data_IF_114671490948
#
_entry.id   IF_114671490948
#
_cell.length_a   1.000
_cell.length_b   1.000
_cell.length_c   1.000
_cell.angle_alpha   90.00
_cell.angle_beta   90.00
_cell.angle_gamma   90.00
#
_symmetry.space_group_name_H-M   'P 1'
#
loop_
_entity.id
_entity.type
_entity.pdbx_description
1 polymer ?
#
# COMPACT_ATOMS: atom_id res chain seq x y z
N UNK A 1 4.79 -33.86 -22.26
CA UNK A 1 5.77 -34.71 -22.60
C UNK A 1 5.78 -35.97 -21.80
N UNK A 2 5.53 -35.60 -20.57
CA UNK A 2 5.52 -36.77 -19.53
C UNK A 2 4.65 -37.81 -20.04
N UNK A 3 3.24 -37.71 -20.28
CA UNK A 3 2.33 -38.52 -20.56
C UNK A 3 2.68 -39.96 -21.67
N UNK A 4 3.73 -39.00 -22.94
CA UNK A 4 4.36 -39.72 -23.67
C UNK A 4 5.47 -40.95 -23.38
N UNK A 5 6.02 -40.28 -22.23
CA UNK A 5 6.86 -41.10 -21.40
C UNK A 5 6.02 -42.47 -20.73
N UNK A 6 5.15 -42.15 -19.89
CA UNK A 6 4.39 -43.53 -19.62
C UNK A 6 3.88 -44.31 -20.28
N UNK A 7 3.12 -43.81 -21.79
CA UNK A 7 2.66 -44.81 -22.63
C UNK A 7 4.01 -45.39 -23.23
N UNK A 8 5.10 -44.71 -23.43
CA UNK A 8 6.66 -45.55 -23.46
C UNK A 8 6.61 -46.93 -22.73
N UNK A 9 6.78 -46.23 -21.25
CA UNK A 9 7.00 -47.10 -20.05
C UNK A 9 6.25 -47.87 -20.28
N UNK A 10 4.41 -48.35 -20.05
CA UNK A 10 3.71 -48.96 -20.31
C UNK A 10 3.99 -49.83 -21.45
N UNK A 11 4.56 -49.97 -22.43
CA UNK A 11 4.91 -50.56 -23.63
C UNK A 11 6.14 -51.28 -23.65
N UNK A 12 6.89 -50.76 -22.80
CA UNK A 12 8.62 -51.05 -22.27
C UNK A 12 7.93 -52.59 -21.46
N UNK A 13 6.97 -52.14 -20.40
CA UNK A 13 6.28 -53.19 -19.51
C UNK A 13 5.58 -54.61 -19.99
N UNK A 14 4.77 -53.97 -21.24
CA UNK A 14 3.75 -55.07 -21.91
C UNK A 14 5.32 -55.84 -22.92
N UNK A 15 5.83 -55.41 -23.38
CA UNK A 15 7.23 -55.62 -23.84
C UNK A 15 7.76 -57.20 -23.67
N UNK A 16 8.34 -56.63 -22.23
CA UNK A 16 8.79 -57.02 -20.96
C UNK A 16 7.90 -58.37 -20.39
N UNK A 17 6.87 -58.67 -20.51
CA UNK A 17 5.93 -59.63 -19.99
C UNK A 17 5.98 -60.71 -21.24
N UNK A 18 5.62 -59.64 -21.97
CA UNK A 18 5.27 -60.84 -23.32
C UNK A 18 6.64 -61.72 -23.90
N UNK A 19 7.78 -61.16 -23.52
CA UNK A 19 9.14 -61.78 -23.30
C UNK A 19 9.11 -62.85 -22.89
N UNK A 20 8.81 -62.63 -21.20
CA UNK A 20 9.04 -63.65 -19.98
C UNK A 20 8.28 -65.07 -20.07
N UNK A 21 6.64 -64.44 -20.99
CA UNK A 21 5.88 -65.96 -21.78
C UNK A 21 6.54 -66.44 -22.89
N UNK A 22 7.55 -65.88 -23.33
CA UNK A 22 8.19 -66.55 -24.55
C UNK A 22 8.88 -67.19 -24.38
N UNK A 23 9.86 -66.81 -22.90
CA UNK A 23 10.98 -67.24 -22.48
C UNK A 23 10.61 -68.76 -21.44
N UNK A 24 9.80 -68.31 -21.15
CA UNK A 24 8.99 -69.75 -19.93
C UNK A 24 8.38 -70.87 -21.46
N UNK A 25 7.94 -70.86 -22.61
CA UNK A 25 7.41 -71.48 -23.23
C UNK A 25 8.46 -72.05 -23.74
N UNK A 26 9.40 -71.31 -23.79
CA UNK A 26 10.95 -71.84 -24.78
C UNK A 26 11.67 -72.84 -23.46
N UNK A 27 11.94 -72.47 -22.20
CA UNK A 27 11.69 -73.25 -20.86
C UNK A 27 10.98 -74.46 -21.25
N UNK A 28 10.15 -74.52 -21.28
CA UNK A 28 9.26 -75.60 -21.04
C UNK A 28 9.45 -76.83 -22.75
N UNK A 29 9.55 -75.97 -23.78
CA UNK A 29 9.98 -77.23 -25.00
C UNK A 29 11.42 -77.66 -24.86
N UNK A 30 12.22 -76.35 -24.02
CA UNK A 30 13.69 -77.77 -23.66
C UNK A 30 13.71 -78.60 -22.90
N UNK A 31 12.90 -78.20 -22.09
CA UNK A 31 12.75 -79.09 -20.69
C UNK A 31 11.91 -80.61 -21.38
N UNK A 32 11.14 -80.48 -22.42
CA UNK A 32 10.77 -82.21 -23.61
C UNK A 32 11.79 -82.27 -24.32
N UNK A 33 12.83 -81.95 -24.57
CA UNK A 33 13.49 -82.30 -25.31
C UNK A 33 14.54 -83.11 -24.81
N UNK A 34 14.63 -82.98 -23.85
CA UNK A 34 15.48 -83.78 -22.45
C UNK A 34 16.83 -82.92 -22.36
N UNK A 35 18.06 -84.26 -22.81
CA UNK A 35 19.37 -83.82 -23.19
C UNK A 35 19.57 -83.27 -24.22
N UNK A 36 18.88 -83.30 -25.27
CA UNK A 36 19.47 -82.18 -26.21
C UNK A 36 18.89 -80.48 -26.18
N UNK A 37 18.10 -80.61 -24.72
CA UNK A 37 17.37 -79.28 -24.84
C UNK A 37 18.47 -78.36 -23.85
N UNK A 38 19.39 -79.11 -22.95
CA UNK A 38 20.15 -78.29 -22.11
C UNK A 38 20.24 -76.64 -22.27
N UNK A 39 21.40 -76.57 -23.55
CA UNK A 39 21.83 -75.24 -24.15
C UNK A 39 21.10 -74.18 -24.29
N UNK A 40 19.53 -74.91 -24.77
CA UNK A 40 18.03 -74.00 -25.17
C UNK A 40 17.61 -73.58 -23.59
N UNK A 41 17.42 -74.20 -22.98
CA UNK A 41 17.15 -73.82 -21.65
C UNK A 41 17.81 -73.15 -20.70
N UNK A 42 19.07 -73.08 -20.71
CA UNK A 42 19.62 -71.94 -20.26
C UNK A 42 19.84 -70.24 -20.94
N UNK A 43 19.90 -70.27 -22.30
CA UNK A 43 19.21 -69.43 -23.12
C UNK A 43 17.60 -68.97 -22.49
N UNK A 44 16.75 -69.53 -22.38
CA UNK A 44 15.54 -69.17 -22.00
C UNK A 44 15.76 -69.12 -20.51
N UNK A 45 16.14 -69.54 -19.34
CA UNK A 45 16.22 -68.97 -18.74
C UNK A 45 16.95 -67.33 -18.38
N UNK A 46 17.96 -66.93 -19.07
CA UNK A 46 18.47 -65.72 -19.25
C UNK A 46 17.70 -64.48 -19.93
N UNK A 47 16.84 -65.08 -20.92
CA UNK A 47 15.98 -64.28 -21.67
C UNK A 47 14.92 -64.14 -20.14
N UNK A 48 14.48 -64.82 -19.44
CA UNK A 48 13.33 -64.63 -18.56
C UNK A 48 13.96 -63.12 -17.51
N UNK A 49 15.74 -64.16 -17.20
CA UNK A 49 15.98 -62.59 -16.22
C UNK A 49 16.19 -61.31 -17.10
N UNK A 50 15.88 -61.04 -18.28
CA UNK A 50 16.18 -59.65 -18.78
C UNK A 50 14.48 -59.18 -18.87
N UNK A 51 13.86 -60.23 -19.24
CA UNK A 51 12.28 -59.72 -18.98
C UNK A 51 11.84 -59.07 -17.73
N UNK A 52 12.68 -59.76 -16.41
CA UNK A 52 12.34 -59.33 -15.45
C UNK A 52 12.87 -58.34 -14.95
N UNK A 53 13.92 -57.80 -15.23
CA UNK A 53 14.69 -56.73 -15.62
C UNK A 53 14.33 -56.02 -16.13
N UNK A 54 13.88 -55.76 -17.19
CA UNK A 54 13.07 -55.23 -18.22
C UNK A 54 11.94 -54.22 -17.33
N UNK A 55 11.25 -55.56 -17.05
CA UNK A 55 9.56 -54.84 -16.48
C UNK A 55 9.75 -54.17 -14.81
N UNK A 56 11.23 -54.28 -14.15
CA UNK A 56 11.42 -53.79 -13.08
C UNK A 56 11.72 -51.77 -13.38
N UNK A 57 12.71 -52.11 -14.36
CA UNK A 57 13.07 -51.30 -14.61
C UNK A 57 11.82 -50.20 -15.10
N UNK A 58 10.87 -50.71 -16.14
CA UNK A 58 10.12 -49.85 -16.55
C UNK A 58 9.32 -49.29 -15.73
N UNK A 59 8.83 -50.11 -14.23
CA UNK A 59 8.09 -49.73 -13.12
C UNK A 59 8.70 -48.80 -12.27
N UNK A 60 10.15 -49.04 -12.09
CA UNK A 60 10.95 -47.74 -11.65
C UNK A 60 10.61 -46.42 -11.78
N UNK A 61 10.76 -46.49 -13.54
CA UNK A 61 10.75 -45.24 -14.57
C UNK A 61 9.14 -44.45 -14.11
N UNK A 62 7.87 -46.03 -14.48
CA UNK A 62 6.98 -44.83 -14.09
C UNK A 62 6.90 -43.90 -13.05
N UNK A 63 6.98 -44.64 -11.60
CA UNK A 63 7.37 -44.24 -10.19
C UNK A 63 7.53 -42.72 -10.27
N UNK A 64 8.91 -43.18 -11.07
CA UNK A 64 9.79 -41.43 -11.33
C UNK A 64 8.85 -40.67 -11.63
N UNK A 65 8.28 -40.54 -12.68
CA UNK A 65 7.15 -40.24 -13.45
C UNK A 65 6.41 -39.53 -13.07
N UNK A 66 5.41 -40.39 -12.23
CA UNK A 66 4.24 -39.97 -11.08
C UNK A 66 5.07 -39.14 -10.18
N UNK A 67 6.00 -38.82 -10.02
CA UNK A 67 6.60 -38.15 -8.75
C UNK A 67 6.74 -36.52 -8.90
N UNK A 68 7.35 -36.75 -10.54
CA UNK A 68 7.77 -35.73 -11.35
C UNK A 68 6.07 -34.75 -11.59
N UNK A 69 5.42 -35.64 -12.18
CA UNK A 69 3.96 -34.97 -11.94
C UNK A 69 3.15 -34.36 -10.51
N UNK A 70 3.50 -34.83 -9.62
CA UNK A 70 2.99 -34.38 -8.53
C UNK A 70 3.94 -32.94 -8.40
N UNK A 71 5.27 -33.52 -7.96
CA UNK A 71 5.76 -31.92 -7.90
C UNK A 71 5.66 -31.12 -9.18
N UNK A 72 5.37 -31.46 -10.23
CA UNK A 72 5.03 -30.20 -11.29
C UNK A 72 3.49 -29.70 -10.63
N UNK A 73 2.54 -30.20 -10.41
CA UNK A 73 0.94 -30.27 -9.95
C UNK A 73 0.90 -29.05 -8.67
N UNK A 74 2.10 -29.12 -7.63
CA UNK A 74 2.22 -28.31 -6.75
C UNK A 74 2.80 -27.39 -6.69
N UNK A 75 4.37 -27.08 -7.95
CA UNK A 75 4.25 -25.65 -8.22
C UNK A 75 3.48 -24.92 -9.13
N UNK A 76 2.57 -25.76 -10.18
CA UNK A 76 1.48 -25.08 -10.68
C UNK A 76 0.75 -24.48 -9.48
N UNK A 77 0.38 -24.66 -8.49
CA UNK A 77 -0.34 -24.67 -7.51
C UNK A 77 0.41 -23.17 -6.75
N UNK A 78 1.24 -23.61 -6.49
CA UNK A 78 2.24 -22.46 -5.91
C UNK A 78 2.53 -21.38 -6.88
N UNK A 79 2.57 -21.51 -8.09
CA UNK A 79 2.50 -20.40 -8.98
C UNK A 79 1.74 -19.32 -8.98
N UNK A 80 0.62 -20.10 -9.02
CA UNK A 80 -0.89 -19.71 -8.55
C UNK A 80 -1.25 -18.66 -7.54
N UNK A 81 -1.16 -18.95 -6.38
CA UNK A 81 -0.94 -18.76 -5.06
C UNK A 81 -0.06 -17.15 -5.16
N UNK A 82 1.31 -17.40 -5.93
CA UNK A 82 2.30 -16.51 -6.08
C UNK A 82 1.47 -15.04 -6.91
N UNK A 83 0.43 -15.83 -8.15
CA UNK A 83 0.05 -14.20 -9.05
C UNK A 83 -0.99 -14.14 -8.20
N UNK A 84 -1.80 -14.72 -7.47
CA UNK A 84 -2.39 -13.66 -6.85
C UNK A 84 -2.07 -13.02 -5.74
N UNK A 85 -1.14 -13.47 -4.86
CA UNK A 85 -0.39 -12.15 -4.27
C UNK A 85 0.25 -11.07 -4.89
N UNK A 86 0.48 -11.07 -5.83
CA UNK A 86 0.99 -10.47 -6.89
C UNK A 86 -0.09 -9.69 -7.20
N UNK A 87 -1.20 -9.93 -7.82
CA UNK A 87 -2.63 -8.61 -7.69
C UNK A 87 -3.11 -7.72 -6.76
N UNK A 88 -2.53 -8.66 -5.70
CA UNK A 88 -3.27 -8.17 -4.11
C UNK A 88 -1.90 -6.61 -4.09
N UNK A 89 -0.76 -6.85 -4.16
CA UNK A 89 0.22 -5.90 -4.12
C UNK A 89 0.10 -4.83 -4.95
N UNK A 90 0.29 -5.17 -6.39
CA UNK A 90 -0.40 -4.52 -7.42
C UNK A 90 -1.65 -3.32 -7.24
N UNK A 91 -2.64 -4.08 -6.69
CA UNK A 91 -4.02 -2.97 -6.12
C UNK A 91 -3.80 -2.21 -5.16
N UNK A 92 -3.28 -2.70 -4.06
CA UNK A 92 -2.49 -2.06 -3.23
C UNK A 92 -1.28 -0.88 -3.12
N UNK A 93 -0.90 -0.78 -5.02
CA UNK A 93 0.14 0.65 -5.31
C UNK A 93 -0.71 1.30 -5.71
N UNK A 94 -1.58 0.71 -6.29
CA UNK A 94 -2.48 1.62 -6.99
C UNK A 94 -3.76 2.46 -5.87
N UNK A 95 -3.76 1.85 -4.64
CA UNK A 95 -4.24 2.92 -3.56
C UNK A 95 -3.54 3.87 -3.09
N UNK A 96 -2.16 3.37 -3.07
CA UNK A 96 -1.21 4.09 -2.61
C UNK A 96 -1.06 5.43 -3.32
N UNK A 97 -1.11 5.05 -4.55
CA UNK A 97 -1.26 6.34 -5.73
C UNK A 97 -2.06 7.41 -5.48
N UNK A 98 -3.33 6.94 -5.53
CA UNK A 98 -4.31 7.72 -5.32
C UNK A 98 -4.58 8.18 -4.27
N UNK A 99 -3.88 7.76 -2.74
CA UNK A 99 -3.68 8.29 -1.02
C UNK A 99 -2.71 9.92 -1.62
N UNK A 100 -1.64 9.05 -2.43
CA UNK A 100 -0.60 10.51 -2.90
C UNK A 100 -1.07 11.38 -3.28
N UNK A 101 -1.91 11.29 -4.23
CA UNK A 101 -2.81 12.40 -5.43
C UNK A 101 -3.60 12.95 -4.25
N UNK A 102 -4.63 12.50 -3.24
CA UNK A 102 -5.54 13.76 -2.25
C UNK A 102 -4.26 14.18 -1.29
N UNK A 103 -3.17 13.90 -0.91
CA UNK A 103 -1.99 14.14 -0.05
C UNK A 103 -1.59 15.91 -0.60
N UNK A 104 -1.54 15.66 -2.27
CA UNK A 104 -0.72 16.71 -3.03
C UNK A 104 -2.10 17.58 -3.53
N UNK A 105 -3.11 17.36 -3.53
CA UNK A 105 -4.47 18.31 -3.54
C UNK A 105 -4.87 18.96 -2.02
N UNK A 106 -4.94 18.47 -1.16
CA UNK A 106 -4.88 18.53 -0.12
C UNK A 106 -4.08 19.88 0.35
N UNK A 107 -2.69 19.60 -0.04
CA UNK A 107 -1.43 20.44 0.34
C UNK A 107 -1.57 21.56 -0.32
N UNK A 108 -1.58 21.64 -1.68
CA UNK A 108 -2.06 22.60 -2.67
C UNK A 108 -3.36 24.03 -2.15
N UNK A 109 -4.24 23.13 -1.13
CA UNK A 109 -5.54 23.52 -0.70
C UNK A 109 -5.03 24.66 0.52
N UNK A 110 -4.30 24.10 1.48
CA UNK A 110 -3.60 24.16 2.56
C UNK A 110 -2.75 25.32 2.23
N UNK A 111 -1.83 25.57 1.53
CA UNK A 111 -0.86 26.56 0.80
C UNK A 111 -2.05 27.66 0.70
N UNK A 112 -2.77 28.06 -0.18
CA UNK A 112 -3.64 28.77 -0.72
C UNK A 112 -4.38 29.52 0.19
N UNK A 113 -4.71 28.33 1.34
CA UNK A 113 -5.47 29.20 2.45
C UNK A 113 -4.23 29.60 3.69
N UNK A 114 -3.43 29.25 3.56
CA UNK A 114 -1.86 30.06 4.60
C UNK A 114 -2.14 31.58 3.66
N UNK A 115 -1.96 31.87 2.20
CA UNK A 115 -1.96 32.92 2.02
C UNK A 115 -3.04 33.59 2.13
N UNK A 116 -4.20 33.41 2.02
CA UNK A 116 -5.69 33.85 2.79
C UNK A 116 -5.61 34.46 3.92
N UNK A 117 -5.10 33.65 4.73
CA UNK A 117 -4.77 33.89 6.18
C UNK A 117 -3.58 35.00 6.02
N UNK A 118 -2.71 35.39 5.45
CA UNK A 118 -1.75 36.04 5.73
C UNK A 118 -1.86 37.79 4.63
N UNK A 119 -3.10 37.55 4.09
CA UNK A 119 -3.76 39.13 3.15
C UNK A 119 -4.89 39.15 5.01
N UNK A 120 -5.36 38.31 5.36
CA UNK A 120 -5.94 38.86 6.63
C UNK A 120 -5.45 39.54 7.69
N UNK A 121 -4.47 38.65 8.50
CA UNK A 121 -3.14 39.35 9.29
C UNK A 121 -2.85 40.50 8.38
N UNK A 122 -2.43 41.30 7.43
CA UNK A 122 -2.11 42.62 7.00
C UNK A 122 -3.26 43.23 6.91
N UNK A 123 -4.32 42.66 6.79
CA UNK A 123 -5.60 43.81 7.18
C UNK A 123 -6.06 44.60 8.30
N UNK A 124 -5.92 43.37 9.57
CA UNK A 124 -5.72 43.19 10.78
C UNK A 124 -4.66 44.50 11.10
N UNK A 125 -3.42 44.21 10.67
CA UNK A 125 -2.39 45.00 11.21
C UNK A 125 -2.71 46.40 10.75
N UNK A 126 -3.23 46.79 9.59
CA UNK A 126 -3.89 47.99 9.22
C UNK A 126 -4.95 48.86 9.75
N UNK A 127 -5.74 47.91 10.10
CA UNK A 127 -6.81 48.49 11.20
C UNK A 127 -6.21 48.89 12.62
N UNK A 128 -4.90 47.85 13.14
CA UNK A 128 -4.80 48.21 14.25
C UNK A 128 -4.08 49.40 14.64
N UNK A 129 -2.93 49.67 13.33
CA UNK A 129 -2.49 51.14 13.22
C UNK A 129 -3.37 52.21 12.82
N UNK A 130 -4.27 52.24 12.48
CA UNK A 130 -5.66 52.65 12.19
C UNK A 130 -5.96 53.48 13.65
N UNK A 131 -6.61 52.35 14.53
CA UNK A 131 -6.78 52.08 15.82
C UNK A 131 -5.97 53.47 16.80
N UNK A 132 -4.76 52.71 16.63
CA UNK A 132 -3.81 53.69 17.25
C UNK A 132 -3.74 55.12 16.71
N UNK A 133 -3.72 55.58 15.42
CA UNK A 133 -3.93 56.64 15.03
C UNK A 133 -5.43 57.48 15.84
N UNK A 134 -5.82 56.43 15.66
CA UNK A 134 -7.82 57.47 16.36
C UNK A 134 -7.17 57.63 18.06
N UNK A 135 -6.37 56.50 18.65
CA UNK A 135 -6.39 56.74 20.20
C UNK A 135 -5.46 58.01 20.36
N UNK A 136 -4.67 58.18 19.53
CA UNK A 136 -3.90 59.47 19.62
C UNK A 136 -4.94 60.34 19.35
N UNK A 137 -5.44 60.97 18.50
CA UNK A 137 -6.54 61.54 17.93
C UNK A 137 -7.57 61.97 19.29
N UNK A 138 -7.92 61.10 19.69
CA UNK A 138 -8.84 61.25 21.14
C UNK A 138 -7.88 61.81 21.93
N UNK A 139 -6.60 61.16 22.34
CA UNK A 139 -5.94 61.97 23.46
C UNK A 139 -5.27 63.24 23.16
N UNK A 140 -4.87 63.82 21.66
CA UNK A 140 -5.32 65.04 21.54
C UNK A 140 -6.50 66.07 22.13
N UNK A 141 -7.61 65.53 21.23
CA UNK A 141 -9.13 66.12 21.93
C UNK A 141 -9.14 66.24 23.09
N UNK A 142 -8.90 65.04 23.97
CA UNK A 142 -8.89 65.28 25.17
C UNK A 142 -8.09 66.57 26.27
N UNK A 143 -6.63 66.92 25.68
CA UNK A 143 -6.24 67.70 25.86
C UNK A 143 -6.81 68.93 25.51
N UNK A 144 -7.07 69.45 24.90
CA UNK A 144 -7.65 70.48 24.28
C UNK A 144 -8.68 70.79 24.52
N UNK A 145 -9.64 69.77 25.15
CA UNK A 145 -11.01 70.04 26.01
C UNK A 145 -10.77 70.62 27.20
N UNK A 146 -9.69 69.82 28.10
CA UNK A 146 -9.39 70.34 29.53
C UNK A 146 -8.33 71.92 29.30
N UNK A 147 -7.44 72.17 28.35
CA UNK A 147 -7.34 73.04 27.90
C UNK A 147 -8.59 74.74 28.42
N UNK A 148 -9.64 73.99 27.00
CA UNK A 148 -10.95 74.89 27.81
C UNK A 148 -11.25 74.95 28.82
N UNK A 149 -11.45 74.09 29.49
CA UNK A 149 -11.86 74.15 30.80
C UNK A 149 -11.10 75.10 31.86
N UNK A 150 -9.88 74.87 31.54
CA UNK A 150 -8.78 75.59 32.45
C UNK A 150 -9.14 76.92 32.34
N UNK A 151 -9.59 77.18 30.96
CA UNK A 151 -9.50 78.70 30.49
C UNK A 151 -10.82 79.42 30.70
N UNK A 152 -11.92 78.42 31.19
CA UNK A 152 -13.42 78.60 31.53
C UNK A 152 -13.57 79.21 32.94
N UNK A 153 -12.34 78.32 33.51
CA UNK A 153 -12.08 78.64 35.20
C UNK A 153 -11.72 79.93 35.29
N UNK A 154 -10.69 80.16 34.71
CA UNK A 154 -9.72 81.77 35.04
C UNK A 154 -10.60 82.86 34.03
N UNK A 155 -11.55 82.63 33.66
CA UNK A 155 -12.39 84.05 33.02
C UNK A 155 -13.48 83.96 34.20
N UNK A 156 -14.32 82.59 35.13
CA UNK A 156 -15.26 82.88 36.20
C UNK A 156 -14.53 83.51 36.92
N UNK A 157 -13.11 83.18 37.60
CA UNK A 157 -12.56 83.65 38.07
C UNK A 157 -12.46 85.36 38.19
N UNK A 158 -11.74 85.49 37.06
CA UNK A 158 -11.52 87.57 36.97
C UNK A 158 -13.63 87.77 36.65
N UNK A 159 -13.97 86.53 36.52
CA UNK A 159 -15.43 87.52 35.88
C UNK A 159 -16.23 87.84 37.12
N UNK A 160 -15.99 87.27 38.90
CA UNK A 160 -17.18 87.43 39.19
C UNK A 160 -16.58 88.51 40.66
N UNK A 161 -17.13 89.43 41.48
CA UNK A 161 -18.58 89.82 41.09
C UNK A 161 -18.91 91.31 41.14
N UNK A 162 -19.12 91.72 39.45
CA UNK A 162 -19.69 93.00 39.27
C UNK A 162 -20.91 93.44 40.23
N UNK A 163 -21.36 93.83 41.65
CA UNK A 163 -22.13 94.03 42.20
C UNK A 163 -21.69 94.24 43.81
N UNK A 164 -21.73 94.94 44.63
CA UNK A 164 -21.39 96.30 45.96
C UNK A 164 -20.48 96.21 45.84
N UNK A 165 -20.40 97.74 45.98
CA UNK A 165 -20.67 98.79 46.71
C UNK A 165 -21.04 100.17 46.11
N UNK A 166 -21.88 100.94 45.73
CA UNK A 166 -21.79 101.97 47.05
C UNK A 166 -23.29 102.86 47.49
N UNK A 167 -24.39 102.49 48.13
CA UNK A 167 -25.45 103.04 48.61
C UNK A 167 -25.15 104.28 49.02
N UNK A 168 -25.01 105.81 48.58
CA UNK A 168 -25.92 106.89 49.24
C UNK A 168 -25.21 108.57 49.53
N UNK A 169 -25.77 109.33 49.99
CA UNK A 169 -27.40 108.97 50.92
C UNK A 169 -27.95 109.75 49.94
N UNK A 170 -29.97 109.41 50.72
CA UNK A 170 -30.53 110.08 50.62
C UNK A 170 -30.82 111.33 51.84
N UNK A 171 -31.32 112.51 51.35
CA UNK A 171 -31.70 113.83 51.91
C UNK A 171 -33.13 114.35 52.17
N UNK A 172 -33.60 114.00 53.06
CA UNK A 172 -34.98 114.27 52.94
C UNK A 172 -35.60 115.90 53.13
N UNK A 173 -36.76 116.00 52.89
CA UNK A 173 -38.00 117.37 53.21
C UNK A 173 -37.77 118.12 51.33
#
# INVERSE_FOLDING_TARGET
QTARIEEITSLIADIADQTDLLAMNAAIEAARAGEFGKGFNMVAMEIKKLADKSARAASEIADLVQSVLNVVSKIAQRADESNTAMRSIQEGIGRIAGTIDEVLKTSEKASKSIDEVNISIDSIMNLTLENLKHADEIVAAYRKSRQGMDRLKLIIQEGGPYRSDLRGPMKPS
#
